data_IF_754611887733
#
_entry.id   IF_754611887733
#
_cell.length_a   1.000
_cell.length_b   1.000
_cell.length_c   1.000
_cell.angle_alpha   90.00
_cell.angle_beta   90.00
_cell.angle_gamma   90.00
#
_symmetry.space_group_name_H-M   'P 1'
#
loop_
_entity.id
_entity.type
_entity.pdbx_description
1 polymer ?
#
# COMPACT_ATOMS: atom_id res chain seq x y z
N UNK A 1 -6.21 14.16 -2.03
CA UNK A 1 -4.68 13.91 -3.24
C UNK A 1 -4.59 12.17 -2.71
N UNK A 2 -4.45 11.37 -3.75
CA UNK A 2 -4.29 10.25 -4.26
C UNK A 2 -3.61 9.63 -3.80
N UNK A 3 -4.12 7.53 -3.89
CA UNK A 3 -3.75 6.37 -2.95
C UNK A 3 -2.25 6.21 -3.98
N UNK A 4 -2.14 6.68 -5.17
CA UNK A 4 -0.97 7.06 -6.07
C UNK A 4 0.36 7.61 -5.03
N UNK A 5 -0.10 9.04 -4.81
CA UNK A 5 1.49 9.02 -3.66
C UNK A 5 2.13 8.47 -2.61
N UNK A 6 0.88 7.40 -1.13
CA UNK A 6 1.24 6.74 -1.06
C UNK A 6 1.94 4.90 -1.23
N UNK A 7 1.42 4.80 -2.73
CA UNK A 7 1.74 3.64 -3.20
C UNK A 7 3.04 3.79 -3.79
N UNK A 8 3.80 5.40 -4.02
CA UNK A 8 4.71 5.53 -5.16
C UNK A 8 5.80 5.13 -4.34
N UNK A 9 6.15 4.91 -3.68
CA UNK A 9 7.73 3.80 -3.38
C UNK A 9 7.62 2.57 -4.25
N UNK A 10 6.63 1.46 -3.99
CA UNK A 10 6.11 0.77 -4.44
C UNK A 10 5.70 0.41 -5.74
N UNK A 11 5.51 1.43 -6.44
CA UNK A 11 5.17 1.67 -7.71
C UNK A 11 6.68 1.79 -8.38
N UNK A 12 7.68 2.73 -7.94
CA UNK A 12 9.15 2.96 -8.41
C UNK A 12 9.68 1.45 -8.21
N UNK A 13 9.54 0.72 -7.34
CA UNK A 13 10.14 -0.26 -7.16
C UNK A 13 9.88 -1.67 -7.93
N UNK A 14 8.97 -1.76 -8.43
CA UNK A 14 8.10 -2.55 -9.26
C UNK A 14 8.44 -1.84 -10.87
N UNK A 15 8.72 -0.86 -11.51
CA UNK A 15 9.04 -0.30 -12.65
C UNK A 15 10.24 -0.63 -12.38
N UNK A 16 11.22 -0.45 -11.53
CA UNK A 16 12.45 -0.61 -11.80
C UNK A 16 13.12 -1.77 -12.36
N UNK A 17 13.74 -2.62 -13.26
CA UNK A 17 14.23 -4.01 -13.90
C UNK A 17 14.69 -4.75 -12.59
N UNK A 18 14.27 -5.87 -12.01
CA UNK A 18 14.91 -6.78 -11.48
C UNK A 18 16.38 -6.91 -10.95
N UNK A 19 17.26 -6.94 -12.37
CA UNK A 19 18.49 -6.35 -12.31
C UNK A 19 19.51 -5.55 -11.93
N UNK A 20 18.47 -4.10 -10.85
CA UNK A 20 18.89 -3.31 -10.41
C UNK A 20 18.03 -3.10 -9.30
N UNK A 21 17.31 -4.46 -8.90
CA UNK A 21 16.89 -4.22 -7.68
C UNK A 21 17.45 -3.91 -6.29
N UNK A 22 18.34 -3.34 -6.12
CA UNK A 22 19.51 -2.83 -5.23
C UNK A 22 19.06 -1.04 -5.36
N UNK A 23 19.42 -0.09 -6.32
CA UNK A 23 18.80 0.58 -6.52
C UNK A 23 17.17 0.93 -6.33
N UNK A 24 16.23 0.06 -7.01
CA UNK A 24 15.10 -0.62 -6.91
C UNK A 24 15.18 0.37 -5.11
N UNK A 25 15.26 -0.76 -4.39
CA UNK A 25 15.10 -0.88 -3.24
C UNK A 25 15.49 0.50 -2.77
N UNK A 26 16.55 0.99 -3.15
CA UNK A 26 17.26 2.58 -2.41
C UNK A 26 16.39 3.28 -3.00
N UNK A 27 15.74 3.76 -3.98
CA UNK A 27 14.78 4.64 -4.46
C UNK A 27 13.26 4.65 -3.65
N UNK A 28 12.91 3.54 -3.06
CA UNK A 28 12.02 3.20 -2.40
C UNK A 28 12.00 3.98 -1.44
N UNK A 29 13.10 3.23 -0.95
CA UNK A 29 13.84 3.97 0.71
C UNK A 29 13.40 5.76 0.39
N UNK A 30 14.60 6.25 -0.59
CA UNK A 30 14.52 7.61 -0.49
C UNK A 30 13.21 8.16 -0.38
N UNK A 31 11.99 7.06 -1.61
CA UNK A 31 11.06 8.46 -1.77
C UNK A 31 10.03 8.06 -0.59
N UNK A 32 10.53 6.72 0.20
CA UNK A 32 9.74 6.69 1.38
C UNK A 32 9.59 7.75 2.30
N UNK A 33 11.18 7.70 2.44
CA UNK A 33 12.04 9.20 3.47
C UNK A 33 10.84 10.30 3.52
N UNK A 34 10.88 10.92 2.10
CA UNK A 34 10.71 12.32 1.01
C UNK A 34 9.27 12.23 1.30
N UNK A 35 8.29 11.10 1.17
CA UNK A 35 6.77 11.25 1.31
C UNK A 35 6.66 11.41 2.87
N UNK A 36 7.24 10.49 3.98
CA UNK A 36 6.88 10.93 5.47
C UNK A 36 7.35 12.54 5.51
N UNK A 37 8.86 12.56 5.03
CA UNK A 37 9.25 13.85 5.60
C UNK A 37 8.01 15.45 4.91
N UNK A 38 7.89 14.92 3.98
CA UNK A 38 6.69 15.97 3.36
C UNK A 38 5.53 16.18 3.95
N UNK A 39 4.35 15.05 4.49
CA UNK A 39 3.98 14.60 5.23
C UNK A 39 3.66 14.92 6.63
N UNK A 40 4.74 14.78 7.52
CA UNK A 40 5.18 15.77 8.98
C UNK A 40 5.53 17.09 8.66
N UNK A 41 5.93 17.03 7.59
CA UNK A 41 6.05 18.95 7.37
C UNK A 41 4.31 19.42 7.40
N UNK A 42 3.74 18.78 6.58
CA UNK A 42 2.14 19.18 6.38
C UNK A 42 1.69 19.24 7.76
N UNK A 43 2.38 18.78 9.08
CA UNK A 43 1.39 18.60 10.13
C UNK A 43 0.48 17.24 10.23
N UNK A 44 0.65 16.39 9.71
CA UNK A 44 0.02 14.88 9.57
C UNK A 44 0.58 14.05 10.56
N UNK A 45 -0.58 13.61 11.45
CA UNK A 45 -0.25 13.14 12.52
C UNK A 45 0.56 11.48 11.87
N UNK A 46 1.22 11.13 12.76
CA UNK A 46 1.69 9.68 12.80
C UNK A 46 0.72 8.18 12.47
N UNK A 47 -0.50 8.52 13.30
CA UNK A 47 -1.78 7.45 13.04
C UNK A 47 -1.98 7.70 11.56
N UNK A 48 -1.68 8.58 10.51
CA UNK A 48 -2.22 8.59 8.50
C UNK A 48 -0.80 8.08 8.61
N UNK A 49 -0.10 7.79 9.00
CA UNK A 49 1.27 7.60 7.71
C UNK A 49 1.66 6.14 8.32
N UNK A 50 0.80 5.19 8.76
CA UNK A 50 1.36 3.92 9.34
C UNK A 50 2.32 2.92 7.97
N UNK A 51 1.45 3.29 6.88
CA UNK A 51 1.57 3.07 5.47
C UNK A 51 3.20 3.04 5.22
N UNK A 52 3.03 4.30 5.28
CA UNK A 52 4.48 5.15 4.53
C UNK A 52 5.51 4.66 5.47
N UNK A 53 5.03 4.99 6.96
CA UNK A 53 6.33 4.62 7.89
C UNK A 53 6.40 2.77 8.04
N UNK A 54 5.45 1.90 7.84
CA UNK A 54 5.93 0.69 7.24
C UNK A 54 6.67 0.27 5.70
N UNK A 55 6.43 1.16 5.23
CA UNK A 55 6.61 1.26 3.48
C UNK A 55 8.24 1.46 3.45
N UNK A 56 8.54 2.64 4.34
CA UNK A 56 10.10 3.17 4.68
C UNK A 56 11.06 1.76 5.73
N UNK A 57 10.47 1.31 6.36
CA UNK A 57 10.90 0.20 7.38
C UNK A 57 11.80 -0.66 6.51
N UNK A 58 10.51 -1.25 5.38
CA UNK A 58 10.16 -2.62 4.83
C UNK A 58 11.35 -2.40 3.45
N UNK A 59 11.75 -0.82 2.60
CA UNK A 59 12.71 -0.55 1.75
C UNK A 59 14.12 -0.27 2.72
N UNK A 60 13.99 -0.18 3.63
CA UNK A 60 15.57 0.41 4.35
C UNK A 60 16.12 -1.39 4.19
N UNK A 61 14.83 -2.28 5.16
CA UNK A 61 15.27 -3.58 5.09
C UNK A 61 16.16 -4.20 3.84
N UNK A 62 15.35 -4.54 2.73
CA UNK A 62 15.68 -4.45 1.53
C UNK A 62 16.63 -3.84 0.82
N UNK A 63 17.01 -2.59 0.98
CA UNK A 63 18.77 -1.89 0.61
C UNK A 63 19.42 -2.47 1.38
N UNK A 64 19.21 -2.93 2.77
CA UNK A 64 20.18 -3.28 3.53
C UNK A 64 20.97 -4.95 2.78
N UNK A 65 19.88 -5.89 2.87
CA UNK A 65 19.83 -6.91 2.24
C UNK A 65 20.21 -6.82 0.87
N UNK A 66 19.80 -6.53 -0.08
CA UNK A 66 20.38 -5.99 -1.60
C UNK A 66 21.71 -5.58 -1.97
N UNK A 67 22.05 -4.73 -1.10
CA UNK A 67 23.29 -4.13 -0.84
C UNK A 67 24.56 -4.90 -0.31
N UNK A 68 24.37 -5.88 0.66
CA UNK A 68 25.23 -7.09 1.18
C UNK A 68 24.86 -8.10 0.45
N UNK A 69 23.73 -8.67 -0.29
CA UNK A 69 23.72 -9.87 -1.14
C UNK A 69 22.89 -9.74 -2.17
N UNK A 70 23.85 -8.97 -3.41
CA UNK A 70 23.17 -9.03 -4.50
C UNK A 70 22.55 -9.72 -5.48
N UNK A 71 23.26 -11.22 -4.58
CA UNK A 71 22.50 -12.32 -5.16
C UNK A 71 21.41 -13.25 -4.57
N UNK A 72 21.40 -12.76 -3.79
CA UNK A 72 20.29 -13.13 -2.59
C UNK A 72 18.98 -14.06 -3.27
N UNK A 73 19.19 -14.98 -2.58
CA UNK A 73 17.58 -15.52 -3.01
C UNK A 73 16.53 -14.50 -2.80
N UNK A 74 16.36 -13.72 -2.22
CA UNK A 74 15.52 -12.83 -1.33
C UNK A 74 15.01 -11.59 -2.61
N UNK A 75 15.82 -11.59 -3.93
CA UNK A 75 15.37 -10.98 -5.36
C UNK A 75 14.56 -11.66 -5.93
N UNK A 76 14.25 -13.30 -5.63
CA UNK A 76 13.05 -13.81 -6.69
C UNK A 76 11.90 -13.32 -6.08
N UNK A 77 12.21 -13.21 -4.83
CA UNK A 77 10.99 -13.67 -4.04
C UNK A 77 10.14 -11.88 -3.78
N UNK A 78 11.13 -10.93 -4.15
CA UNK A 78 11.06 -9.58 -3.71
C UNK A 78 9.53 -8.68 -4.32
N UNK A 79 9.04 -9.10 -5.09
CA UNK A 79 7.69 -8.96 -5.84
C UNK A 79 6.34 -9.89 -4.58
N UNK A 80 6.38 -10.88 -4.42
CA UNK A 80 5.98 -11.46 -2.93
C UNK A 80 6.12 -11.19 -1.97
N UNK A 81 7.45 -10.49 -1.77
CA UNK A 81 7.59 -10.27 0.08
C UNK A 81 6.83 -8.84 0.17
N UNK A 82 7.62 -7.43 -0.91
CA UNK A 82 6.42 -6.44 -0.84
C UNK A 82 5.16 -6.57 -0.93
N UNK A 83 4.51 -7.75 -1.54
CA UNK A 83 2.63 -8.15 -1.50
C UNK A 83 2.29 -8.68 0.47
N UNK A 84 3.46 -9.13 0.83
CA UNK A 84 3.57 -9.91 1.88
C UNK A 84 3.67 -8.91 3.11
N UNK A 85 4.28 -8.21 2.68
CA UNK A 85 4.42 -6.67 3.79
C UNK A 85 3.17 -5.62 3.90
N UNK A 86 3.10 -5.64 2.74
CA UNK A 86 2.08 -4.90 2.46
C UNK A 86 0.38 -5.14 3.01
N UNK A 87 0.17 -6.44 3.03
CA UNK A 87 -0.94 -7.27 3.34
C UNK A 87 -0.61 -7.46 5.18
N UNK A 88 0.15 -7.63 5.57
CA UNK A 88 0.60 -7.19 6.83
C UNK A 88 0.64 -5.54 7.40
N UNK A 89 1.29 -4.72 6.64
CA UNK A 89 0.83 -3.55 7.18
C UNK A 89 -0.96 -3.14 7.39
N UNK A 90 -0.98 -3.34 5.91
CA UNK A 90 -2.69 -3.14 6.31
C UNK A 90 -3.65 -3.76 7.03
N UNK A 91 -3.33 -5.22 7.46
CA UNK A 91 -4.01 -6.16 8.12
C UNK A 91 -4.00 -5.47 9.94
N UNK A 92 -2.92 -5.35 10.28
CA UNK A 92 -1.86 -4.87 11.42
C UNK A 92 -2.46 -3.24 11.63
N UNK A 93 -2.94 -2.28 10.50
CA UNK A 93 -4.10 -1.39 10.77
C UNK A 93 -4.87 -1.44 11.20
N UNK A 94 -5.74 -2.62 10.61
CA UNK A 94 -6.98 -2.76 10.78
C UNK A 94 -7.19 -3.54 12.67
N UNK A 95 -6.14 -4.64 12.92
CA UNK A 95 -5.89 -5.17 14.29
C UNK A 95 -6.38 -3.82 15.35
N UNK A 96 -5.08 -2.85 15.14
CA UNK A 96 -5.37 -1.48 16.08
C UNK A 96 -6.16 -0.87 15.70
N UNK A 97 -7.38 -0.67 15.15
CA UNK A 97 -8.51 -0.04 14.94
C UNK A 97 -7.85 1.62 14.11
N UNK A 98 -7.23 1.20 12.96
CA UNK A 98 -6.58 2.49 12.33
C UNK A 98 -6.28 2.13 11.46
N UNK A 99 -7.35 1.89 10.58
CA UNK A 99 -7.53 1.48 9.01
C UNK A 99 -6.55 2.33 7.76
N UNK A 100 -5.63 2.02 7.31
CA UNK A 100 -4.92 2.81 6.50
C UNK A 100 -5.40 3.35 5.48
N UNK A 101 -6.22 3.39 4.90
CA UNK A 101 -7.26 4.36 4.10
C UNK A 101 -7.77 5.26 4.98
N UNK A 102 -8.14 4.79 5.96
CA UNK A 102 -8.59 6.41 6.89
C UNK A 102 -7.62 7.58 6.79
N UNK A 103 -6.95 7.71 6.77
CA UNK A 103 -5.44 8.56 6.90
C UNK A 103 -5.56 9.16 5.25
N UNK A 104 -6.32 8.53 4.33
CA UNK A 104 -6.16 9.04 3.33
C UNK A 104 -7.40 9.30 2.92
N UNK A 105 -8.77 8.76 3.38
CA UNK A 105 -10.23 9.58 3.55
C UNK A 105 -9.98 10.82 4.19
N UNK A 106 -9.63 10.88 5.32
CA UNK A 106 -9.58 11.86 6.32
C UNK A 106 -8.79 13.52 5.29
N UNK A 107 -8.08 13.20 4.69
CA UNK A 107 -7.58 14.01 3.71
C UNK A 107 -8.43 14.83 2.61
N UNK A 108 -9.35 14.10 2.65
CA UNK A 108 -10.56 14.93 1.36
C UNK A 108 -12.00 14.76 2.13
N UNK A 109 -11.89 14.83 3.57
CA UNK A 109 -12.96 14.82 3.75
C UNK A 109 -13.08 15.11 5.52
N UNK A 110 -14.12 16.40 5.23
CA UNK A 110 -14.10 17.22 6.50
C UNK A 110 -14.32 16.46 7.70
N UNK A 111 -13.48 17.48 8.49
CA UNK A 111 -12.96 17.49 10.21
C UNK A 111 -14.47 16.62 10.87
N UNK A 112 -15.68 16.71 10.38
CA UNK A 112 -17.08 16.63 11.28
C UNK A 112 -16.93 15.36 11.14
N UNK A 113 -16.50 14.40 10.07
CA UNK A 113 -16.91 13.20 9.77
C UNK A 113 -15.63 12.49 10.74
N UNK A 114 -14.64 13.06 10.69
CA UNK A 114 -13.87 11.63 10.46
C UNK A 114 -13.54 11.03 12.29
N UNK A 115 -14.72 11.18 13.00
CA UNK A 115 -14.75 10.35 14.20
C UNK A 115 -16.46 9.80 13.98
N UNK A 116 -16.90 9.54 12.97
CA UNK A 116 -18.25 9.20 12.63
C UNK A 116 -17.86 7.49 12.61
N UNK A 117 -18.86 6.83 13.35
CA UNK A 117 -18.30 5.34 13.14
C UNK A 117 -18.63 4.84 12.02
N UNK A 118 -19.52 4.90 10.67
CA UNK A 118 -19.62 5.04 9.53
C UNK A 118 -18.52 5.28 8.82
N UNK A 119 -17.81 6.57 8.65
CA UNK A 119 -16.55 6.71 8.04
C UNK A 119 -15.92 6.17 8.42
N UNK A 120 -15.44 5.40 9.93
CA UNK A 120 -14.12 4.43 10.08
C UNK A 120 -14.45 3.01 9.66
N UNK A 121 -16.16 2.95 9.75
CA UNK A 121 -16.58 1.33 9.24
C UNK A 121 -16.03 1.43 7.65
N UNK A 122 -16.28 2.25 6.83
CA UNK A 122 -16.08 2.03 5.47
C UNK A 122 -14.48 1.91 4.99
N UNK A 123 -13.90 2.82 5.83
CA UNK A 123 -12.59 2.43 5.75
C UNK A 123 -11.55 1.56 6.57
N UNK A 124 -12.43 0.81 7.01
CA UNK A 124 -12.24 -0.44 7.56
C UNK A 124 -12.98 -1.91 6.59
N UNK A 125 -13.65 -1.83 5.84
CA UNK A 125 -14.42 -2.24 4.91
C UNK A 125 -13.17 -2.19 3.56
N UNK A 126 -13.22 -0.99 3.16
CA UNK A 126 -11.84 -0.95 2.14
C UNK A 126 -10.42 -1.45 2.10
N UNK A 127 -10.02 -1.28 3.68
CA UNK A 127 -9.07 -1.47 3.91
C UNK A 127 -8.65 -3.33 4.12
N UNK A 128 -10.07 -3.83 4.76
CA UNK A 128 -9.85 -5.27 4.33
C UNK A 128 -9.88 -6.04 3.15
N UNK A 129 -10.60 -5.34 2.02
CA UNK A 129 -10.04 -5.73 0.88
C UNK A 129 -8.72 -5.66 0.13
N UNK A 130 -8.08 -4.31 0.58
CA UNK A 130 -6.51 -3.71 0.41
C UNK A 130 -6.00 -5.25 0.83
N UNK A 131 -6.25 -5.54 2.22
CA UNK A 131 -5.44 -6.50 2.80
C UNK A 131 -5.78 -7.97 2.03
N UNK A 132 -6.80 -8.28 2.02
CA UNK A 132 -6.64 -9.61 1.61
C UNK A 132 -6.42 -9.53 -0.39
N UNK A 133 -6.28 -8.36 -1.16
CA UNK A 133 -5.80 -8.44 -2.12
C UNK A 133 -4.70 -8.69 -2.66
N UNK A 134 -3.53 -8.07 -1.25
CA UNK A 134 -2.09 -7.94 -1.04
C UNK A 134 -1.49 -9.45 -0.41
N UNK A 135 -2.60 -10.19 0.55
CA UNK A 135 -2.26 -11.55 0.46
C UNK A 135 -2.44 -12.35 -0.24
N UNK A 136 -3.45 -12.48 -1.17
CA UNK A 136 -3.53 -13.28 -2.62
C UNK A 136 -2.33 -13.02 -3.59
N UNK A 137 -1.98 -12.09 -3.54
CA UNK A 137 -1.18 -11.53 -4.69
C UNK A 137 -0.04 -11.77 -3.71
N UNK A 138 0.92 -11.88 -2.65
CA UNK A 138 2.03 -12.30 -1.96
C UNK A 138 2.03 -13.83 -2.22
N UNK A 139 0.58 -14.20 -1.73
CA UNK A 139 0.83 -16.42 -2.49
C UNK A 139 1.15 -16.35 -3.37
N UNK A 140 0.43 -16.00 -4.59
CA UNK A 140 0.62 -16.28 -5.63
C UNK A 140 1.75 -16.07 -6.42
N UNK A 141 2.61 -14.64 -6.18
CA UNK A 141 4.01 -14.54 -6.17
C UNK A 141 4.58 -15.19 -5.98
N UNK A 142 4.67 -15.93 -4.36
CA UNK A 142 5.50 -16.81 -3.99
C UNK A 142 5.56 -17.91 -4.64
N UNK A 143 4.14 -18.33 -5.03
CA UNK A 143 4.27 -19.35 -6.08
C UNK A 143 4.78 -19.69 -7.16
N UNK A 144 4.87 -18.12 -7.88
CA UNK A 144 5.77 -18.09 -9.30
C UNK A 144 7.10 -17.90 -9.15
N UNK A 145 7.69 -17.28 -8.09
CA UNK A 145 8.80 -17.01 -7.49
C UNK A 145 9.62 -18.17 -7.52
N UNK A 146 9.12 -19.34 -6.67
CA UNK A 146 9.28 -21.00 -6.40
C UNK A 146 9.50 -21.71 -7.68
N UNK A 147 8.56 -21.44 -8.77
CA UNK A 147 8.95 -22.09 -9.86
C UNK A 147 9.97 -21.05 -11.13
N UNK A 148 10.72 -20.20 -10.33
CA UNK A 148 11.57 -19.60 -10.88
C UNK A 148 11.17 -18.42 -12.14
N UNK A 149 9.85 -17.83 -11.72
CA UNK A 149 8.61 -17.20 -12.63
C UNK A 149 9.07 -15.90 -11.86
N UNK A 150 9.18 -15.45 -11.06
CA UNK A 150 9.07 -14.65 -10.05
C UNK A 150 9.34 -13.44 -10.86
N UNK A 151 9.63 -12.98 -11.87
CA UNK A 151 9.84 -11.86 -12.73
C UNK A 151 9.49 -12.02 -13.95
N UNK A 152 8.58 -12.80 -14.22
CA UNK A 152 7.70 -13.10 -15.68
C UNK A 152 6.79 -12.08 -15.69
N UNK A 153 5.84 -11.84 -16.99
CA UNK A 153 4.96 -10.95 -17.27
C UNK A 153 4.02 -11.51 -16.55
N UNK A 154 3.72 -12.61 -16.49
CA UNK A 154 2.41 -13.12 -15.41
C UNK A 154 2.47 -12.80 -14.03
N UNK A 155 3.86 -12.60 -13.43
CA UNK A 155 4.26 -12.38 -12.16
C UNK A 155 4.16 -10.55 -12.17
N UNK A 156 4.23 -10.15 -13.40
CA UNK A 156 4.35 -8.99 -13.02
C UNK A 156 2.24 -8.13 -13.71
N UNK A 157 1.76 -9.24 -14.26
CA UNK A 157 0.12 -8.70 -14.45
C UNK A 157 -0.65 -9.14 -13.08
N UNK A 158 -0.22 -10.49 -11.94
CA UNK A 158 -0.57 -10.51 -11.02
C UNK A 158 -0.36 -9.60 -9.57
N UNK A 159 1.18 -8.43 -9.89
CA UNK A 159 1.14 -7.52 -9.25
C UNK A 159 0.54 -6.52 -9.23
N UNK A 160 -0.14 -6.17 -10.58
CA UNK A 160 -1.18 -5.04 -11.55
C UNK A 160 -1.91 -5.33 -10.68
N UNK A 161 -2.63 -6.53 -10.91
CA UNK A 161 -3.82 -7.02 -11.00
C UNK A 161 -4.16 -6.64 -9.30
N UNK A 162 -3.43 -6.72 -8.52
CA UNK A 162 -3.14 -6.54 -6.53
C UNK A 162 -3.31 -5.32 -6.17
N UNK A 163 -2.89 -4.29 -7.13
CA UNK A 163 -3.48 -2.69 -7.15
C UNK A 163 -4.47 -2.60 -7.85
N UNK A 164 -5.19 -2.85 -8.68
CA UNK A 164 -6.04 -2.19 -9.57
C UNK A 164 -7.59 -3.10 -9.19
N UNK A 165 -7.18 -3.94 -8.61
CA UNK A 165 -8.57 -4.63 -8.15
C UNK A 165 -9.58 -4.14 -6.86
N UNK A 166 -8.63 -3.74 -5.96
CA UNK A 166 -8.84 -2.98 -4.64
C UNK A 166 -8.97 -1.66 -5.01
N UNK A 167 -8.49 -0.94 -5.58
CA UNK A 167 -8.75 0.60 -6.10
C UNK A 167 -9.83 0.75 -6.90
N UNK A 168 -9.88 -0.01 -7.85
CA UNK A 168 -11.68 -0.32 -8.80
C UNK A 168 -12.72 -0.46 -7.94
N UNK A 169 -12.44 -1.09 -6.28
CA UNK A 169 -13.48 -1.82 -5.33
C UNK A 169 -13.30 0.05 -4.90
N UNK A 170 -12.63 0.28 -4.18
CA UNK A 170 -12.72 1.27 -3.74
C UNK A 170 -13.09 2.64 -3.99
N UNK A 171 -13.10 2.98 -5.08
CA UNK A 171 -13.61 3.70 -5.93
C UNK A 171 -15.21 3.60 -6.19
N UNK A 172 -15.69 2.54 -6.20
CA UNK A 172 -16.79 2.22 -6.35
C UNK A 172 -18.10 1.81 -5.33
N UNK A 173 -17.04 1.70 -4.46
CA UNK A 173 -17.61 1.27 -3.07
C UNK A 173 -17.70 2.86 -2.55
N UNK A 174 -16.98 3.89 -2.48
CA UNK A 174 -16.90 5.44 -1.89
C UNK A 174 -18.00 5.57 -2.76
N UNK A 175 -18.43 5.62 -3.92
CA UNK A 175 -19.56 6.49 -4.44
C UNK A 175 -20.71 5.71 -4.33
N UNK A 176 -20.70 4.42 -4.49
CA UNK A 176 -22.26 3.85 -3.61
C UNK A 176 -22.32 4.39 -2.31
N UNK A 177 -21.35 4.66 -1.20
CA UNK A 177 -21.58 5.27 0.33
C UNK A 177 -22.69 6.42 -0.04
N UNK A 178 -21.72 7.05 -1.13
CA UNK A 178 -21.72 8.28 -1.30
C UNK A 178 -23.19 8.94 -1.73
N UNK A 179 -23.92 7.79 -2.47
CA UNK A 179 -24.97 7.69 -3.37
C UNK A 179 -26.07 7.69 -2.33
N UNK A 180 -26.17 6.85 -1.31
CA UNK A 180 -26.82 6.25 0.20
C UNK A 180 -27.16 7.31 1.13
N UNK A 181 -25.81 7.99 1.29
CA UNK A 181 -25.88 9.51 2.64
C UNK A 181 -26.99 10.71 2.09
N UNK A 182 -27.68 10.54 3.52
CA UNK A 182 -28.79 11.58 3.34
C UNK A 182 -28.44 12.44 2.97
N UNK A 183 -29.38 13.66 1.69
CA UNK A 183 -28.91 14.63 1.14
C UNK A 183 -29.19 15.37 2.81
N UNK A 184 -28.02 16.35 3.02
CA UNK A 184 -28.55 17.52 4.31
C UNK A 184 -29.88 18.06 3.81
N UNK A 185 -30.75 18.59 4.72
CA UNK A 185 -31.81 19.18 4.43
C UNK A 185 -30.90 20.76 3.94
N UNK A 186 -31.07 21.18 2.58
CA UNK A 186 -31.20 22.39 2.45
C UNK A 186 -32.00 23.82 3.38
N UNK A 187 -31.00 24.17 3.59
CA UNK A 187 -31.60 25.33 5.02
C UNK A 187 -31.11 26.95 4.51
#
# INVERSE_FOLDING_TARGET
>A
MSYLRTFLPWIVFAVIPSTQWQWAALAGLVIAAAVIAQQRAAGTGWDALIIETGSGLYFAVLAVIAFTDPHSGVRDYSAALSSAVLALIAGVSLLIGKPFTLGIAKRTTPREYWNLKPFIRVNAVITSVWTAAFAITAAVLGVLAHGGHGHSATALVVQIAGFVVPMVFTIRYVAIVQARAPRAPQT
#
